data_IF_522283760613
#
_entry.id   IF_522283760613
#
_cell.length_a   1.000
_cell.length_b   1.000
_cell.length_c   1.000
_cell.angle_alpha   90.00
_cell.angle_beta   90.00
_cell.angle_gamma   90.00
#
_symmetry.space_group_name_H-M   'P 1'
#
loop_
_entity.id
_entity.type
_entity.pdbx_description
1 polymer ?
#
# COMPACT_ATOMS: atom_id res chain seq x y z
N UNK A 1 -1.25 3.47 25.75
CA UNK A 1 -0.63 3.31 24.51
C UNK A 1 -2.36 3.53 23.59
N UNK A 2 -2.08 3.90 22.69
CA UNK A 2 -3.13 4.44 21.68
C UNK A 2 -2.32 3.70 20.26
N UNK A 3 -3.60 3.40 19.81
CA UNK A 3 -3.76 2.31 18.60
C UNK A 3 -4.22 3.13 17.40
N UNK A 4 -3.71 3.94 16.31
CA UNK A 4 -4.75 3.77 15.34
C UNK A 4 -4.98 2.84 14.26
N UNK A 5 -5.90 2.27 13.81
CA UNK A 5 -6.18 1.14 12.67
C UNK A 5 -7.03 1.85 11.69
N UNK A 6 -6.41 1.51 10.42
CA UNK A 6 -7.05 1.73 9.22
C UNK A 6 -7.00 0.76 7.96
N UNK A 7 -7.20 1.00 6.90
CA UNK A 7 -7.37 -0.27 5.36
C UNK A 7 -8.14 0.46 4.59
N UNK A 8 -7.78 0.05 3.31
CA UNK A 8 -8.05 -0.05 1.69
C UNK A 8 -9.35 -0.80 1.73
N UNK A 9 -9.88 -1.93 2.33
CA UNK A 9 -11.36 -2.62 1.91
C UNK A 9 -12.51 -1.84 2.36
N UNK A 10 -12.26 -0.90 3.24
CA UNK A 10 -13.85 -0.13 3.59
C UNK A 10 -13.67 -0.71 5.08
N UNK A 11 -14.88 0.36 6.25
CA UNK A 11 -14.88 0.39 7.07
C UNK A 11 -15.59 -1.14 7.78
N UNK A 12 -15.90 -2.08 6.44
CA UNK A 12 -17.14 -3.00 6.68
C UNK A 12 -16.09 -4.19 6.85
N UNK A 13 -15.21 -4.25 6.40
CA UNK A 13 -14.39 -5.41 5.64
C UNK A 13 -13.63 -6.17 6.90
N UNK A 14 -14.02 -7.70 6.64
CA UNK A 14 -13.71 -8.77 7.71
C UNK A 14 -12.38 -8.54 8.22
N UNK A 15 -11.05 -8.25 7.50
CA UNK A 15 -10.14 -7.93 7.68
C UNK A 15 -9.75 -6.64 9.04
N UNK A 16 -10.18 -5.84 8.85
CA UNK A 16 -10.62 -4.42 9.61
C UNK A 16 -10.85 -5.28 10.71
N UNK A 17 -12.15 -6.05 11.05
CA UNK A 17 -12.72 -6.26 11.83
C UNK A 17 -11.48 -7.42 12.83
N UNK A 18 -10.88 -8.07 11.68
CA UNK A 18 -9.67 -9.03 12.07
C UNK A 18 -8.81 -8.36 13.20
N UNK A 19 -8.57 -7.78 12.50
CA UNK A 19 -7.26 -6.55 13.13
C UNK A 19 -7.48 -5.80 14.22
N UNK A 20 -8.97 -5.35 14.79
CA UNK A 20 -9.50 -4.89 15.73
C UNK A 20 -9.43 -5.76 16.83
N UNK A 21 -9.78 -7.08 16.59
CA UNK A 21 -9.94 -8.28 17.38
C UNK A 21 -8.24 -8.17 18.26
N UNK A 22 -7.24 -8.70 17.24
CA UNK A 22 -6.09 -9.24 16.68
C UNK A 22 -5.80 -8.29 18.33
N UNK A 23 -5.63 -7.17 18.07
CA UNK A 23 -5.14 -5.83 19.34
C UNK A 23 -5.90 -5.90 20.58
N UNK A 24 -7.28 -6.37 20.28
CA UNK A 24 -7.85 -5.87 21.48
C UNK A 24 -6.98 -5.72 23.26
N UNK A 25 -7.16 -4.80 24.02
CA UNK A 25 -6.39 -5.24 25.21
C UNK A 25 -4.93 -5.05 25.24
N UNK A 26 -4.53 -4.16 23.92
CA UNK A 26 -2.95 -4.13 24.24
C UNK A 26 -2.85 -2.16 24.28
N UNK A 27 -4.31 -1.81 23.98
CA UNK A 27 -4.59 -0.21 24.49
C UNK A 27 -5.52 0.40 23.71
N UNK A 28 -6.23 1.76 23.70
CA UNK A 28 -6.97 2.23 23.38
C UNK A 28 -6.55 2.39 21.30
N UNK A 29 -8.47 1.71 21.00
CA UNK A 29 -7.83 1.48 19.55
C UNK A 29 -9.00 2.67 19.17
N UNK A 30 -8.59 3.84 18.18
CA UNK A 30 -9.49 3.98 17.08
C UNK A 30 -9.36 3.58 15.67
N UNK A 31 -10.25 3.37 14.96
CA UNK A 31 -10.75 3.34 14.07
C UNK A 31 -11.08 4.65 13.01
N UNK A 32 -9.68 4.41 11.47
CA UNK A 32 -10.71 5.14 10.99
C UNK A 32 -10.54 4.63 8.99
N UNK A 33 -11.38 4.37 8.14
CA UNK A 33 -11.16 3.51 7.47
C UNK A 33 -12.12 4.08 5.80
N UNK A 34 -11.86 4.10 4.94
CA UNK A 34 -12.61 4.09 3.46
C UNK A 34 -13.88 3.83 3.52
N UNK A 35 -14.51 4.56 3.32
CA UNK A 35 -16.61 4.68 3.42
C UNK A 35 -16.59 2.83 2.54
N UNK A 36 -15.85 3.05 1.21
CA UNK A 36 -15.77 1.66 0.51
C UNK A 36 -14.41 1.46 -0.09
N UNK A 37 -14.44 0.11 -0.64
CA UNK A 37 -13.34 -0.34 -1.20
C UNK A 37 -12.92 0.71 -2.12
N UNK A 38 -11.45 0.80 -1.62
CA UNK A 38 -10.38 2.13 -2.44
C UNK A 38 -9.14 1.35 -2.80
N UNK A 39 -9.17 -0.27 -3.03
CA UNK A 39 -8.09 -0.87 -3.46
C UNK A 39 -7.53 0.19 -4.89
N UNK A 40 -6.21 0.12 -5.13
CA UNK A 40 -5.16 1.06 -6.14
C UNK A 40 -4.95 2.15 -6.20
N UNK A 41 -5.82 2.31 -4.46
CA UNK A 41 -5.41 4.21 -5.11
C UNK A 41 -4.18 4.57 -4.41
N UNK A 42 -2.98 3.68 -4.13
CA UNK A 42 -2.15 4.36 -3.99
C UNK A 42 -1.55 5.52 -2.76
N UNK A 43 -0.92 6.32 -2.91
CA UNK A 43 -0.84 7.49 -1.62
C UNK A 43 -1.25 8.52 -2.15
N UNK A 44 -2.53 8.70 -2.73
CA UNK A 44 -3.28 9.49 -3.60
C UNK A 44 -4.05 10.78 -1.96
N UNK A 45 -3.83 11.85 -2.43
CA UNK A 45 -4.83 12.64 -1.63
C UNK A 45 -6.20 13.29 -1.99
N UNK A 46 -7.15 13.43 -1.24
CA UNK A 46 -8.45 14.08 -1.96
C UNK A 46 -8.06 15.62 -1.93
N UNK A 47 -7.48 16.54 -3.01
CA UNK A 47 -7.55 18.17 -2.71
C UNK A 47 -8.36 18.90 -3.55
N UNK A 48 -8.84 17.97 -4.22
CA UNK A 48 -10.38 18.62 -5.19
C UNK A 48 -11.37 18.75 -4.63
N UNK A 49 -11.77 18.54 -3.54
CA UNK A 49 -13.17 18.05 -3.10
C UNK A 49 -12.82 18.06 -1.77
N UNK A 50 -14.13 18.20 -0.66
CA UNK A 50 -13.90 18.24 0.90
C UNK A 50 -14.41 16.83 1.13
N UNK A 51 -13.71 16.25 2.03
CA UNK A 51 -13.67 15.18 2.89
C UNK A 51 -15.10 15.30 3.63
N UNK A 52 -15.55 14.34 4.08
CA UNK A 52 -16.92 13.96 4.99
C UNK A 52 -16.30 12.59 5.69
N UNK A 53 -16.52 12.71 7.29
CA UNK A 53 -15.93 11.82 8.44
C UNK A 53 -17.56 11.59 8.96
N UNK A 54 -17.44 10.24 9.24
CA UNK A 54 -19.41 9.66 9.87
C UNK A 54 -18.57 8.78 10.76
N UNK A 55 -19.57 8.98 11.83
CA UNK A 55 -19.34 7.79 12.55
C UNK A 55 -20.06 6.15 12.40
N UNK A 56 -19.88 4.98 12.39
CA UNK A 56 -20.05 3.84 12.12
C UNK A 56 -20.90 3.62 13.76
N UNK A 57 -22.78 3.27 13.58
CA UNK A 57 -23.34 3.29 15.06
C UNK A 57 -22.88 1.25 15.74
N UNK A 58 -23.43 1.55 16.64
CA UNK A 58 -23.30 0.20 17.67
C UNK A 58 -22.34 -0.67 17.60
N UNK A 59 -21.04 -0.11 17.54
CA UNK A 59 -19.43 -0.93 17.65
C UNK A 59 -19.03 -0.02 19.26
N UNK A 60 -18.47 -1.51 19.83
CA UNK A 60 -17.61 -1.17 21.15
C UNK A 60 -16.62 -0.19 20.92
N UNK A 61 -16.07 -0.54 19.79
CA UNK A 61 -14.64 0.47 19.13
C UNK A 61 -15.24 1.33 18.17
N UNK A 62 -15.14 2.70 18.58
CA UNK A 62 -14.83 3.34 17.82
C UNK A 62 -14.09 3.87 16.26
N UNK A 63 -15.44 3.38 15.49
CA UNK A 63 -15.17 3.14 14.17
C UNK A 63 -15.61 4.75 13.44
N UNK A 64 -15.19 5.26 12.36
CA UNK A 64 -14.94 6.80 11.49
C UNK A 64 -14.63 6.00 10.92
N UNK A 65 -15.56 6.59 9.24
CA UNK A 65 -15.28 6.01 7.73
C UNK A 65 -15.26 7.67 7.36
N UNK A 66 -14.69 7.76 6.05
CA UNK A 66 -14.39 8.74 5.02
C UNK A 66 -14.99 8.55 3.69
N UNK A 67 -15.21 9.74 3.45
CA UNK A 67 -15.86 9.02 1.38
C UNK A 67 -14.41 9.99 0.90
N UNK A 68 -13.17 9.21 1.13
CA UNK A 68 -11.93 9.43 0.61
C UNK A 68 -10.90 7.81 0.67
N UNK A 69 -9.65 8.06 0.44
CA UNK A 69 -8.27 7.05 0.13
C UNK A 69 -8.02 6.89 1.08
N UNK A 70 -7.46 5.55 1.45
CA UNK A 70 -7.03 5.14 2.80
C UNK A 70 -5.82 6.30 3.17
N UNK A 71 -5.16 6.75 2.63
CA UNK A 71 -4.27 8.00 3.24
C UNK A 71 -5.13 9.18 3.37
N UNK A 72 -6.52 9.64 2.90
CA UNK A 72 -6.95 10.48 3.34
C UNK A 72 -7.44 10.20 4.68
N UNK A 73 -7.76 8.97 4.51
CA UNK A 73 -8.34 8.69 6.52
C UNK A 73 -7.15 8.89 7.53
N UNK A 74 -6.09 8.36 7.00
CA UNK A 74 -4.96 8.61 8.32
C UNK A 74 -4.49 10.26 8.18
N UNK A 75 -4.65 10.84 7.28
CA UNK A 75 -4.14 12.05 7.43
C UNK A 75 -5.53 13.15 8.21
N UNK A 76 -6.69 13.00 7.49
CA UNK A 76 -7.73 13.49 8.38
C UNK A 76 -7.48 13.14 10.06
N UNK A 77 -7.32 11.80 10.16
CA UNK A 77 -7.19 11.72 11.91
C UNK A 77 -6.28 12.06 12.54
N UNK A 78 -5.02 12.32 11.59
CA UNK A 78 -3.73 12.85 12.40
C UNK A 78 -4.07 14.69 12.32
N UNK A 79 -4.22 14.86 11.33
CA UNK A 79 -4.36 16.56 11.67
C UNK A 79 -5.79 17.08 12.17
N UNK A 80 -6.72 16.50 12.22
CA UNK A 80 -7.48 17.29 12.56
C UNK A 80 -8.42 16.13 13.70
N UNK A 81 -9.03 14.83 13.72
CA UNK A 81 -9.78 14.22 14.56
C UNK A 81 -9.52 13.70 15.65
N UNK A 82 -8.02 13.47 15.83
CA UNK A 82 -7.09 12.95 16.82
C UNK A 82 -6.50 14.38 17.56
N UNK A 83 -6.66 14.61 18.82
CA UNK A 83 -6.35 15.42 19.80
C UNK A 83 -5.14 15.06 20.37
N UNK A 84 -4.21 14.17 19.69
CA UNK A 84 -2.79 13.77 20.16
C UNK A 84 -2.28 12.38 18.78
N UNK A 85 -1.48 12.45 18.98
CA UNK A 85 -0.40 11.11 18.01
C UNK A 85 -0.63 10.39 18.59
N UNK A 86 -0.79 8.67 17.84
CA UNK A 86 -1.00 7.41 18.30
C UNK A 86 0.91 6.87 18.53
N UNK A 87 0.79 5.99 19.46
CA UNK A 87 1.98 5.45 19.04
C UNK A 87 1.92 4.32 18.58
N UNK A 88 0.84 4.09 17.56
CA UNK A 88 1.20 2.79 16.42
C UNK A 88 0.10 2.94 15.62
N UNK A 89 0.51 2.84 14.25
CA UNK A 89 -0.58 2.59 13.21
C UNK A 89 -0.45 1.03 12.51
N UNK A 90 -1.86 0.62 12.86
CA UNK A 90 -1.80 -1.07 11.86
C UNK A 90 -3.02 -0.44 10.87
N UNK A 91 -2.46 -1.20 9.81
CA UNK A 91 -2.91 -1.13 8.29
C UNK A 91 -3.54 -2.04 7.70
N UNK A 92 -5.04 -2.95 7.74
CA UNK A 92 -5.20 -4.13 7.11
C UNK A 92 -6.69 -4.58 7.76
N UNK A 93 -6.69 -5.63 7.60
CA UNK A 93 -5.79 -7.01 7.39
C UNK A 93 -6.39 -7.50 5.88
N UNK A 94 -5.97 -6.86 4.84
CA UNK A 94 -5.89 -6.55 3.49
C UNK A 94 -6.16 -8.18 2.86
N UNK A 95 -6.93 -8.33 1.99
CA UNK A 95 -7.30 -9.61 1.19
C UNK A 95 -6.18 -9.61 -0.33
N UNK A 96 -5.51 -10.50 -0.20
CA UNK A 96 -4.33 -10.03 -1.47
C UNK A 96 -3.12 -9.39 -1.25
N UNK A 97 -1.76 -9.84 -1.92
CA UNK A 97 -0.81 -9.79 -0.86
C UNK A 97 -0.58 -8.45 -1.74
N UNK A 98 0.29 -7.32 -0.66
CA UNK A 98 1.10 -6.32 -0.69
C UNK A 98 2.80 -6.46 -1.28
N UNK A 99 3.04 -7.23 -2.65
CA UNK A 99 4.85 -7.29 -2.65
C UNK A 99 5.05 -6.83 -3.77
N UNK A 100 6.75 -6.45 -3.52
CA UNK A 100 7.26 -6.34 -4.62
C UNK A 100 6.81 -4.88 -4.72
N UNK A 101 6.76 -4.51 -6.19
CA UNK A 101 6.66 -3.44 -7.20
C UNK A 101 4.65 -3.02 -6.78
N UNK A 102 4.30 -4.12 -5.91
CA UNK A 102 2.59 -3.32 -6.04
C UNK A 102 1.88 -3.14 -4.53
N UNK A 103 3.72 -2.37 -3.89
CA UNK A 103 3.76 -2.16 -2.84
C UNK A 103 3.48 -0.44 -3.09
N UNK A 104 3.91 -0.32 -4.49
CA UNK A 104 3.41 1.46 -4.56
C UNK A 104 1.69 1.55 -4.88
N UNK A 105 1.35 0.68 -5.46
CA UNK A 105 -0.53 0.74 -5.73
C UNK A 105 -1.12 0.51 -4.62
N UNK A 106 -0.56 -0.15 -3.63
CA UNK A 106 -1.49 -0.63 -2.17
C UNK A 106 -2.17 0.82 -1.38
N UNK A 107 -3.10 0.79 -1.13
CA UNK A 107 -4.01 1.56 -0.37
C UNK A 107 -3.70 0.89 1.25
N UNK A 108 -3.60 -0.23 1.53
CA UNK A 108 -3.05 -0.85 2.65
C UNK A 108 -1.87 -0.59 3.17
N UNK A 109 -0.85 -0.61 2.42
CA UNK A 109 0.88 0.34 2.62
C UNK A 109 0.24 1.69 2.90
N UNK A 110 -0.02 2.26 1.89
CA UNK A 110 -0.58 3.59 1.44
C UNK A 110 -1.28 4.57 3.16
N UNK A 111 -1.70 3.64 3.74
CA UNK A 111 -1.93 4.03 5.10
C UNK A 111 -1.42 4.36 6.22
N UNK A 112 -0.72 2.73 6.31
CA UNK A 112 0.74 2.82 7.43
C UNK A 112 1.80 3.81 6.65
N UNK A 113 2.27 3.78 5.80
CA UNK A 113 3.03 5.00 4.90
C UNK A 113 2.75 6.38 5.64
N UNK A 114 1.57 6.64 5.42
CA UNK A 114 1.18 8.18 5.59
C UNK A 114 1.50 8.34 7.23
N UNK A 115 1.00 7.16 7.61
CA UNK A 115 0.99 7.66 9.50
C UNK A 115 2.79 7.43 9.92
N UNK A 116 3.61 7.04 9.22
CA UNK A 116 5.11 6.64 9.43
C UNK A 116 5.58 8.38 8.58
N UNK A 117 5.16 8.84 7.65
CA UNK A 117 5.48 10.03 7.28
C UNK A 117 5.14 11.18 8.67
N UNK A 118 3.93 11.20 9.29
CA UNK A 118 3.96 11.75 10.76
C UNK A 118 4.77 11.69 11.91
N UNK A 119 5.53 10.82 12.08
CA UNK A 119 6.70 9.97 12.17
C UNK A 119 6.11 9.22 13.76
N UNK A 120 4.65 8.17 13.26
CA UNK A 120 4.29 7.11 14.08
C UNK A 120 5.26 5.77 13.04
N UNK A 121 4.82 4.81 14.07
CA UNK A 121 5.33 3.31 13.89
C UNK A 121 4.38 2.98 13.26
N UNK A 122 4.51 1.85 12.11
CA UNK A 122 3.37 1.69 11.15
C UNK A 122 3.79 0.42 10.69
N UNK A 123 2.37 -0.58 10.68
CA UNK A 123 2.82 -2.07 10.36
C UNK A 123 1.64 -1.83 9.40
N UNK A 124 1.52 -2.14 7.82
CA UNK A 124 0.54 -2.77 7.08
C UNK A 124 0.90 -4.14 7.15
N UNK A 125 -0.67 -4.75 7.15
CA UNK A 125 -0.69 -6.41 7.17
C UNK A 125 -1.30 -6.81 5.96
N UNK A 126 -1.39 -7.88 4.74
CA UNK A 126 -1.58 -8.31 4.31
C UNK A 126 -1.86 -10.13 3.86
N UNK A 127 -3.38 -10.66 3.66
CA UNK A 127 -3.28 -11.70 3.31
C UNK A 127 -2.66 -12.29 2.00
N UNK A 128 -1.82 -13.23 1.68
CA UNK A 128 -1.22 -13.73 0.15
C UNK A 128 -2.57 -13.94 -0.82
N UNK A 129 -3.50 -14.44 -0.61
CA UNK A 129 -4.62 -15.01 -1.21
C UNK A 129 -5.57 -14.01 -0.78
N UNK A 130 -6.51 -13.67 -1.96
CA UNK A 130 -8.05 -13.15 -1.67
C UNK A 130 -8.85 -14.28 -1.16
N UNK A 131 -10.14 -13.57 -0.23
CA UNK A 131 -11.31 -14.43 0.29
C UNK A 131 -11.57 -14.19 1.68
N UNK A 132 -9.99 -13.80 2.58
CA UNK A 132 -10.21 -13.67 3.96
C UNK A 132 -9.97 -15.17 4.36
N UNK A 133 -9.54 -16.14 3.76
CA UNK A 133 -9.56 -17.60 4.23
C UNK A 133 -8.57 -17.71 5.78
N UNK A 134 -8.85 -17.81 6.60
CA UNK A 134 -8.21 -18.63 7.88
C UNK A 134 -8.00 -17.14 8.47
N UNK A 135 -8.35 -16.29 8.11
CA UNK A 135 -8.72 -14.98 9.10
C UNK A 135 -8.11 -14.37 10.18
N UNK A 136 -9.11 -15.93 11.19
CA UNK A 136 -8.50 -16.15 12.84
C UNK A 136 -7.34 -16.17 12.85
N UNK A 137 -6.77 -17.55 11.94
CA UNK A 137 -5.12 -17.23 12.65
C UNK A 137 -4.51 -16.26 12.27
N UNK A 138 -4.55 -15.27 10.95
CA UNK A 138 -4.15 -14.43 10.31
C UNK A 138 -4.20 -12.97 11.48
N UNK A 139 -5.28 -13.29 12.29
CA UNK A 139 -5.18 -12.60 13.49
C UNK A 139 -4.62 -13.02 14.82
N UNK A 140 -4.22 -14.00 14.90
CA UNK A 140 -3.43 -14.24 16.13
C UNK A 140 -1.71 -14.17 15.94
N UNK A 141 -1.72 -14.18 14.19
CA UNK A 141 -0.52 -13.43 14.01
C UNK A 141 -0.17 -12.49 14.14
N UNK A 142 -1.13 -12.05 13.57
CA UNK A 142 -0.79 -10.03 13.51
C UNK A 142 -0.21 -9.55 15.27
N UNK A 143 -1.25 -10.40 16.24
CA UNK A 143 -1.02 -9.94 17.89
C UNK A 143 0.14 -10.69 17.82
N UNK A 144 0.56 -11.70 17.57
CA UNK A 144 2.04 -12.22 18.04
C UNK A 144 3.23 -11.13 17.41
N UNK A 145 2.86 -10.60 16.15
CA UNK A 145 4.16 -9.57 15.61
C UNK A 145 4.16 -8.31 15.97
N UNK A 146 2.65 -7.82 16.55
CA UNK A 146 2.28 -6.55 16.83
C UNK A 146 2.49 -6.58 18.74
N UNK A 147 2.81 -7.68 19.59
CA UNK A 147 3.41 -7.72 20.81
C UNK A 147 4.95 -7.86 20.71
N UNK A 148 5.42 -8.79 19.95
CA UNK A 148 6.94 -8.59 19.33
C UNK A 148 7.81 -7.45 19.24
N UNK A 149 6.87 -6.61 18.22
CA UNK A 149 7.65 -5.47 18.10
C UNK A 149 7.34 -4.06 19.46
N UNK A 150 6.34 -4.19 20.10
CA UNK A 150 6.16 -3.69 21.34
C UNK A 150 7.25 -4.22 22.78
N UNK A 151 7.72 -5.80 22.44
CA UNK A 151 8.70 -5.71 23.34
C UNK A 151 10.08 -5.42 23.36
N UNK A 152 9.98 -5.17 21.82
CA UNK A 152 11.26 -4.05 21.50
C UNK A 152 11.25 -3.00 21.38
N UNK A 153 10.29 -2.48 22.05
CA UNK A 153 10.07 -0.69 22.23
C UNK A 153 9.49 0.39 21.38
N UNK A 154 8.70 1.19 20.96
CA UNK A 154 8.59 1.94 20.20
C UNK A 154 9.18 3.18 20.38
N UNK A 155 10.11 3.19 20.83
CA UNK A 155 10.77 4.01 21.40
C UNK A 155 12.68 4.80 20.27
N UNK A 156 12.67 5.57 19.49
CA UNK A 156 13.45 6.09 18.78
C UNK A 156 12.84 6.76 17.28
N UNK A 157 13.57 5.59 16.38
CA UNK A 157 12.96 6.63 14.71
C UNK A 157 12.11 5.47 14.48
N UNK A 158 10.77 6.39 13.89
CA UNK A 158 9.62 5.30 13.71
C UNK A 158 10.03 4.44 12.51
N UNK A 159 9.22 3.50 12.47
CA UNK A 159 9.46 1.96 11.59
C UNK A 159 8.36 1.88 10.63
N UNK A 160 8.51 1.44 9.04
CA UNK A 160 7.09 1.00 8.47
C UNK A 160 7.66 -0.13 7.93
N UNK A 161 6.86 -1.29 8.69
CA UNK A 161 6.98 -2.53 7.67
C UNK A 161 5.41 -3.08 7.55
N UNK A 162 6.00 -3.95 5.83
CA UNK A 162 5.05 -4.51 5.24
C UNK A 162 5.00 -6.10 5.63
N UNK A 163 3.61 -6.42 6.23
CA UNK A 163 3.48 -8.04 6.37
C UNK A 163 2.89 -8.62 5.79
N UNK A 164 3.15 -9.83 4.67
CA UNK A 164 2.38 -10.70 3.88
C UNK A 164 2.38 -12.18 4.36
N UNK A 165 1.14 -12.22 4.78
CA UNK A 165 0.70 -13.51 5.66
C UNK A 165 0.25 -14.87 4.57
N UNK A 166 0.25 -15.93 5.07
CA UNK A 166 0.17 -16.95 3.67
C UNK A 166 -1.34 -17.55 4.26
N UNK A 167 -2.40 -18.05 4.07
CA UNK A 167 -3.51 -17.95 3.79
C UNK A 167 -3.46 -19.49 4.71
N UNK A 168 -3.22 -19.66 5.52
CA UNK A 168 -2.80 -21.05 6.57
C UNK A 168 -3.85 -21.17 7.55
N UNK A 169 -4.28 -22.05 8.15
CA UNK A 169 -5.24 -22.44 9.34
C UNK A 169 -4.07 -22.28 11.01
N UNK A 170 -2.75 -22.63 10.46
CA UNK A 170 -1.48 -22.37 11.24
C UNK A 170 -0.40 -21.27 11.14
N UNK A 171 -1.45 -19.86 10.28
CA UNK A 171 -0.55 -18.67 10.08
C UNK A 171 0.81 -18.50 11.49
N UNK A 172 -0.10 -18.25 12.07
CA UNK A 172 0.49 -18.12 13.68
C UNK A 172 1.85 -18.84 13.86
N UNK A 173 2.49 -20.12 13.76
CA UNK A 173 3.11 -21.10 14.11
C UNK A 173 4.24 -20.61 12.57
N UNK A 174 3.91 -20.32 11.65
CA UNK A 174 4.26 -20.32 10.59
C UNK A 174 6.08 -19.59 10.73
N UNK A 175 7.26 -19.94 10.12
CA UNK A 175 8.64 -19.17 10.57
C UNK A 175 8.50 -17.73 9.68
N UNK A 176 8.96 -16.67 10.37
CA UNK A 176 9.02 -15.12 9.90
C UNK A 176 10.37 -14.74 9.47
N UNK A 177 10.18 -14.41 8.19
CA UNK A 177 11.44 -13.99 7.30
C UNK A 177 11.37 -12.36 7.43
N UNK A 178 12.51 -11.87 7.63
CA UNK A 178 12.74 -10.26 7.27
C UNK A 178 13.07 -10.70 5.64
N UNK A 179 12.48 -9.53 5.28
CA UNK A 179 12.63 -9.70 3.79
C UNK A 179 12.76 -8.44 3.06
N UNK A 180 13.31 -8.52 1.81
CA UNK A 180 13.44 -6.80 0.67
C UNK A 180 12.12 -7.26 -0.20
N UNK A 181 11.59 -5.98 -0.68
CA UNK A 181 10.74 -5.89 -1.83
C UNK A 181 11.51 -7.01 -3.02
N UNK A 182 11.00 -8.28 -3.22
CA UNK A 182 10.76 -8.66 -5.01
C UNK A 182 10.75 -7.63 -6.11
N UNK A 183 10.08 -7.96 -7.25
CA UNK A 183 9.96 -7.24 -8.34
C UNK A 183 8.66 -8.25 -9.00
N UNK A 184 7.54 -7.52 -9.77
CA UNK A 184 6.55 -7.99 -10.25
C UNK A 184 7.01 -7.84 -11.73
N UNK A 185 6.33 -8.48 -13.05
CA UNK A 185 6.30 -8.26 -14.12
C UNK A 185 5.33 -7.10 -14.37
N UNK A 186 5.50 -6.68 -15.89
CA UNK A 186 4.53 -5.20 -16.33
C UNK A 186 3.45 -6.29 -16.25
N UNK A 187 2.11 -5.53 -15.84
CA UNK A 187 1.07 -6.01 -16.05
C UNK A 187 0.61 -7.13 -17.44
N UNK A 188 -0.20 -7.94 -17.61
CA UNK A 188 -0.55 -8.37 -18.71
C UNK A 188 -0.92 -7.41 -19.37
N UNK A 189 -1.56 -8.02 -20.68
CA UNK A 189 -2.33 -6.96 -21.18
C UNK A 189 -3.57 -6.72 -20.97
N UNK A 190 -4.17 -5.46 -21.59
CA UNK A 190 -5.15 -4.81 -21.04
C UNK A 190 -6.45 -5.71 -21.48
N UNK A 191 -7.26 -6.51 -21.02
CA UNK A 191 -8.66 -7.23 -21.38
C UNK A 191 -9.90 -5.81 -22.05
N UNK A 192 -10.01 -5.93 -23.34
CA UNK A 192 -10.88 -4.96 -24.05
C UNK A 192 -12.18 -5.71 -24.20
N UNK A 193 -13.27 -5.37 -23.80
CA UNK A 193 -14.82 -5.64 -23.73
C UNK A 193 -15.46 -4.44 -24.70
N UNK A 194 -16.65 -4.77 -24.83
CA UNK A 194 -17.83 -3.58 -25.38
C UNK A 194 -18.68 -3.20 -24.07
N UNK A 195 -19.14 -2.00 -23.69
CA UNK A 195 -20.03 -1.64 -22.87
C UNK A 195 -21.35 -2.04 -23.43
N UNK A 196 -22.67 -1.83 -22.86
CA UNK A 196 -23.78 -2.23 -23.07
C UNK A 196 -24.25 -0.49 -24.71
N UNK A 197 -23.60 -0.04 -24.89
CA UNK A 197 -23.57 1.08 -26.10
C UNK A 197 -22.64 0.68 -26.79
N UNK A 198 -22.19 -0.22 -27.20
CA UNK A 198 -20.88 -0.69 -28.28
C UNK A 198 -20.02 0.37 -28.34
N UNK A 199 -19.46 0.91 -26.97
CA UNK A 199 -18.39 1.44 -27.03
C UNK A 199 -17.28 0.84 -26.10
N UNK A 200 -16.24 0.64 -26.63
CA UNK A 200 -15.09 -0.39 -26.26
C UNK A 200 -14.47 0.31 -24.73
N UNK A 201 -14.17 -1.00 -23.63
CA UNK A 201 -13.91 -0.41 -22.60
C UNK A 201 -12.52 -1.21 -22.37
N UNK A 202 -11.40 -0.78 -21.13
CA UNK A 202 -10.64 -1.47 -21.21
C UNK A 202 -10.46 -1.91 -19.67
N UNK A 203 -10.20 -3.45 -19.28
CA UNK A 203 -9.47 -3.44 -17.88
C UNK A 203 -8.37 -3.49 -18.11
N UNK A 204 -7.70 -3.16 -16.66
CA UNK A 204 -6.04 -3.75 -16.45
C UNK A 204 -6.37 -4.81 -16.30
N UNK A 205 -4.92 -5.76 -16.83
CA UNK A 205 -4.67 -7.17 -16.72
C UNK A 205 -4.09 -7.59 -15.14
N UNK A 206 -4.37 -8.68 -15.23
CA UNK A 206 -3.58 -9.04 -13.78
C UNK A 206 -2.34 -9.10 -13.89
N UNK A 207 -1.65 -8.80 -12.84
CA UNK A 207 -0.28 -8.05 -12.13
C UNK A 207 0.86 -9.69 -13.12
N UNK A 208 0.58 -10.69 -13.04
CA UNK A 208 1.36 -11.49 -13.91
C UNK A 208 2.28 -12.34 -12.38
N UNK A 209 3.58 -13.18 -13.05
CA UNK A 209 4.45 -13.72 -12.37
C UNK A 209 5.25 -12.71 -12.08
N UNK A 210 6.08 -12.90 -10.80
CA UNK A 210 6.83 -12.31 -10.20
C UNK A 210 8.08 -12.36 -11.18
N UNK A 211 8.76 -11.19 -11.51
CA UNK A 211 10.11 -11.16 -12.48
C UNK A 211 11.31 -11.30 -11.72
N UNK A 212 11.44 -11.27 -9.72
CA UNK A 212 12.55 -11.10 -9.58
C UNK A 212 11.96 -11.93 -7.88
N UNK A 213 11.86 -12.92 -7.79
CA UNK A 213 11.23 -13.73 -6.37
C UNK A 213 12.02 -14.93 -5.87
N UNK A 214 13.67 -14.42 -6.27
CA UNK A 214 14.65 -15.03 -5.55
C UNK A 214 14.87 -15.05 -3.74
N UNK A 215 15.77 -16.17 -3.58
CA UNK A 215 16.05 -16.02 -2.07
C UNK A 215 16.03 -14.37 -1.02
N UNK A 216 15.62 -14.11 -0.42
CA UNK A 216 15.69 -13.10 0.31
C UNK A 216 14.33 -12.14 0.24
N UNK A 217 13.69 -12.25 -1.02
CA UNK A 217 12.70 -11.47 -1.54
C UNK A 217 11.13 -11.95 -1.01
N UNK A 218 10.39 -10.93 -0.52
CA UNK A 218 8.73 -11.38 -0.22
C UNK A 218 7.80 -12.66 -0.71
N UNK A 219 7.94 -12.23 -2.05
CA UNK A 219 8.19 -13.65 -3.34
C UNK A 219 8.20 -15.35 -2.42
N UNK A 220 9.54 -15.23 -2.41
CA UNK A 220 10.13 -16.67 -1.90
C UNK A 220 9.74 -17.09 -0.85
N UNK A 221 9.85 -15.93 0.41
CA UNK A 221 8.92 -16.26 1.78
C UNK A 221 7.85 -16.91 1.90
N UNK A 222 6.96 -15.78 1.09
CA UNK A 222 5.28 -16.85 1.10
C UNK A 222 5.07 -17.82 0.15
N UNK A 223 5.90 -18.11 -1.13
CA UNK A 223 6.25 -19.11 -1.49
C UNK A 223 6.56 -20.65 -1.05
N UNK A 224 7.46 -20.16 0.08
CA UNK A 224 8.02 -20.90 1.03
C UNK A 224 6.93 -21.22 2.23
N UNK A 225 5.91 -20.93 2.59
CA UNK A 225 5.26 -20.76 3.53
C UNK A 225 5.55 -19.70 4.64
N UNK A 226 6.77 -19.00 4.63
CA UNK A 226 6.68 -17.85 5.77
C UNK A 226 6.12 -16.97 5.29
N UNK A 227 5.83 -16.16 6.91
CA UNK A 227 5.53 -15.00 6.70
C UNK A 227 6.54 -13.85 6.28
N UNK A 228 6.28 -12.98 5.74
CA UNK A 228 7.41 -12.13 4.87
C UNK A 228 7.43 -10.81 5.88
N UNK A 229 7.91 -10.16 6.18
CA UNK A 229 8.50 -8.86 7.17
C UNK A 229 9.31 -8.29 6.23
N UNK A 230 8.68 -7.52 5.76
CA UNK A 230 9.87 -6.26 5.07
C UNK A 230 9.70 -4.85 5.50
N UNK A 231 10.53 -4.41 5.90
CA UNK A 231 11.28 -2.96 6.32
C UNK A 231 10.90 -1.96 5.12
N UNK A 232 10.40 -1.13 5.26
CA UNK A 232 10.07 -0.30 4.30
C UNK A 232 10.65 1.22 4.38
N UNK A 233 11.16 1.69 3.24
CA UNK A 233 11.63 3.68 3.48
C UNK A 233 10.85 3.88 2.15
N UNK A 234 10.09 5.88 2.47
CA UNK A 234 9.84 6.30 1.74
C UNK A 234 10.63 7.24 0.68
N UNK A 235 11.70 7.51 1.23
CA UNK A 235 12.86 8.08 0.41
C UNK A 235 13.30 7.46 -0.76
N UNK A 236 12.61 8.10 -1.61
CA UNK A 236 12.73 7.45 -3.20
C UNK A 236 13.87 8.21 -3.94
N UNK A 237 15.12 8.83 -3.60
CA UNK A 237 16.06 9.57 -3.97
C UNK A 237 16.89 8.66 -4.37
N UNK A 238 17.56 8.32 -5.46
CA UNK A 238 18.85 7.26 -5.71
C UNK A 238 19.79 8.13 -5.20
N UNK A 239 20.37 8.04 -4.10
CA UNK A 239 21.02 8.33 -3.41
C UNK A 239 22.62 8.03 -3.79
N UNK A 240 22.69 6.73 -4.70
CA UNK A 240 23.72 6.12 -5.01
C UNK A 240 24.22 6.82 -6.39
N UNK A 241 23.43 7.48 -7.43
CA UNK A 241 24.06 8.15 -8.56
C UNK A 241 23.73 9.68 -8.59
N UNK A 242 23.25 10.46 -7.29
CA UNK A 242 23.63 11.64 -6.77
C UNK A 242 24.67 12.31 -7.24
N UNK A 243 25.91 11.63 -6.79
CA UNK A 243 27.23 12.40 -7.80
C UNK A 243 27.76 12.56 -9.18
N UNK A 244 26.67 11.68 -9.72
CA UNK A 244 26.97 11.00 -11.44
C UNK A 244 25.90 12.39 -12.02
N UNK A 245 24.87 12.63 -11.42
CA UNK A 245 23.94 13.61 -11.64
C UNK A 245 24.15 14.75 -11.22
N UNK A 246 24.74 15.29 -10.43
CA UNK A 246 25.66 16.50 -9.76
C UNK A 246 26.64 17.47 -10.71
N UNK A 247 27.68 15.91 -11.45
CA UNK A 247 28.59 16.14 -12.19
C UNK A 247 28.44 16.41 -13.79
N UNK A 248 27.11 16.00 -13.62
CA UNK A 248 26.33 16.06 -15.65
C UNK A 248 25.37 17.22 -15.75
N UNK A 249 25.02 18.19 -14.84
CA UNK A 249 23.81 18.62 -14.31
C UNK A 249 24.89 20.32 -14.03
N UNK A 250 25.37 20.23 -13.08
CA UNK A 250 25.58 21.05 -11.95
C UNK A 250 26.94 21.77 -12.70
N UNK A 251 27.30 21.18 -13.19
CA UNK A 251 29.23 21.70 -13.84
C UNK A 251 28.21 22.21 -15.52
N UNK A 252 29.21 23.49 -15.61
CA UNK A 252 28.70 24.57 -16.91
C UNK A 252 29.36 23.44 -17.91
N UNK A 253 28.20 23.14 -18.73
CA UNK A 253 28.66 22.82 -19.94
C UNK A 253 29.36 23.57 -21.08
N UNK A 254 30.30 23.48 -21.11
CA UNK A 254 31.54 24.28 -22.08
C UNK A 254 31.41 23.68 -23.41
N UNK A 255 30.21 22.57 -23.52
CA UNK A 255 30.05 22.26 -24.71
C UNK A 255 28.79 22.52 -25.02
N UNK A 256 28.50 23.54 -26.22
CA UNK A 256 27.06 23.73 -26.74
C UNK A 256 26.85 22.65 -27.64
N UNK A 257 26.07 21.23 -26.99
CA UNK A 257 25.93 20.01 -28.13
C UNK A 257 24.77 20.77 -28.66
N UNK A 258 24.57 21.08 -30.02
CA UNK A 258 24.21 21.28 -31.07
C UNK A 258 23.37 20.08 -31.46
N UNK A 259 22.18 20.05 -30.40
CA UNK A 259 21.04 18.52 -31.18
C UNK A 259 21.01 18.99 -32.30
N UNK A 260 21.15 17.52 -33.12
CA UNK A 260 21.09 17.74 -34.40
C UNK A 260 19.66 17.51 -34.54
N UNK A 261 18.74 18.49 -35.69
CA UNK A 261 17.42 19.07 -35.59
C UNK A 261 16.62 17.83 -35.94
N UNK A 262 17.71 16.89 -36.77
CA UNK A 262 17.56 15.68 -37.18
C UNK A 262 16.24 14.70 -36.15
N UNK A 263 16.32 14.56 -34.69
CA UNK A 263 15.99 13.89 -34.01
C UNK A 263 13.92 14.26 -33.20
N UNK A 264 14.04 15.38 -33.36
CA UNK A 264 12.74 16.10 -33.61
C UNK A 264 11.64 15.18 -34.74
N UNK A 265 11.10 14.62 -34.62
CA UNK A 265 10.19 13.99 -35.90
C UNK A 265 8.90 15.06 -36.38
N UNK A 266 9.51 15.74 -36.79
CA UNK A 266 8.14 16.94 -37.32
C UNK A 266 7.36 15.84 -38.13
N UNK A 267 6.07 15.82 -37.26
CA UNK A 267 4.76 15.30 -38.11
C UNK A 267 4.70 15.70 -39.30
N UNK A 268 4.73 14.89 -40.05
CA UNK A 268 4.57 15.05 -41.18
C UNK A 268 2.92 15.79 -41.81
N UNK A 269 2.26 16.66 -41.14
CA UNK A 269 1.18 17.49 -41.41
C UNK A 269 -0.16 16.60 -41.92
N UNK A 270 0.16 15.30 -42.11
CA UNK A 270 -1.05 14.59 -42.88
C UNK A 270 -2.24 14.55 -41.68
N UNK A 271 -2.97 14.90 -41.99
CA UNK A 271 -4.64 14.44 -40.96
C UNK A 271 -4.52 13.01 -40.86
N UNK A 272 -4.46 12.11 -39.91
CA UNK A 272 -4.88 11.04 -39.45
C UNK A 272 -6.08 10.79 -40.21
N UNK A 273 -6.42 9.94 -41.15
CA UNK A 273 -7.09 9.43 -42.12
C UNK A 273 -8.42 8.84 -40.56
N UNK A 274 -9.62 9.21 -40.41
CA UNK A 274 -10.83 9.19 -40.07
C UNK A 274 -11.02 7.89 -39.91
N UNK A 275 -11.06 7.28 -38.63
CA UNK A 275 -10.82 5.84 -38.39
C UNK A 275 -12.87 5.39 -38.97
N UNK A 276 -12.42 4.86 -39.92
CA UNK A 276 -14.05 4.51 -40.62
C UNK A 276 -15.27 4.05 -39.81
N UNK A 277 -16.08 4.59 -40.00
CA UNK A 277 -17.32 3.82 -39.10
C UNK A 277 -17.69 2.65 -39.96
N UNK A 278 -18.14 1.25 -39.55
CA UNK A 278 -18.61 0.19 -40.08
C UNK A 278 -18.86 -0.19 -39.16
#
# INVERSE_FOLDING_TARGET
>A
MRILIANDDGYLAPGLAALVAAVQGLGEIEVIAPEQNASGTSNALTLNRPLQVFEAPGRQTRVRFVNGTPSDCVHVAMTGLLGYRPDLLLSGINQGANMGDDTLYSGTVAAAMEGYLFGVPAIAFSQVEKGWVELEAAGRLVRSVVLQVLAGGLGGTPFLLNVNIPNRADADALPRLVTRLGRRHASEAVIQQTNPRGEPIYWIGPAGDAREAGAGTDFHATAQACVSITPLQVDLTDHARLPDWRQRLETPSQRTVALPLSLIPVGDGRPRPALGRS
#
